data_IF_206348908285
#
_entry.id   IF_206348908285
#
_cell.length_a   1.000
_cell.length_b   1.000
_cell.length_c   1.000
_cell.angle_alpha   90.00
_cell.angle_beta   90.00
_cell.angle_gamma   90.00
#
_symmetry.space_group_name_H-M   'P 1'
#
loop_
_entity.id
_entity.type
_entity.pdbx_description
1 polymer ?
#
# COMPACT_ATOMS: atom_id res chain seq x y z
N UNK A 1 16.26 -13.04 -12.49
CA UNK A 1 16.69 -12.35 -13.66
C UNK A 1 16.45 -10.75 -13.08
N UNK A 2 17.63 -10.34 -12.49
CA UNK A 2 17.83 -8.80 -12.21
C UNK A 2 17.24 -8.14 -12.13
N UNK A 3 16.22 -7.43 -11.30
CA UNK A 3 15.78 -6.15 -10.98
C UNK A 3 16.69 -4.67 -11.10
N UNK A 4 17.69 -4.44 -11.55
CA UNK A 4 18.06 -3.89 -12.54
C UNK A 4 17.67 -3.59 -13.95
N UNK A 5 17.72 -4.47 -14.40
CA UNK A 5 17.28 -4.57 -15.94
C UNK A 5 15.57 -3.68 -15.95
N UNK A 6 14.94 -4.47 -14.86
CA UNK A 6 13.86 -3.66 -14.88
C UNK A 6 13.35 -2.23 -14.49
N UNK A 7 14.22 -2.11 -13.40
CA UNK A 7 14.62 -0.49 -13.34
C UNK A 7 15.16 0.49 -14.50
N UNK A 8 16.17 -0.07 -14.92
CA UNK A 8 16.60 0.34 -16.46
C UNK A 8 15.83 0.64 -17.16
N UNK A 9 15.08 -0.01 -17.52
CA UNK A 9 13.88 -0.23 -18.76
C UNK A 9 12.14 0.87 -18.45
N UNK A 10 12.40 0.77 -16.75
CA UNK A 10 11.06 1.83 -16.65
C UNK A 10 11.75 3.46 -16.57
N UNK A 11 12.82 3.31 -16.34
CA UNK A 11 13.79 4.97 -15.78
C UNK A 11 13.87 5.47 -17.82
N UNK A 12 13.73 4.71 -18.35
CA UNK A 12 14.89 5.04 -19.72
C UNK A 12 13.73 4.87 -21.04
N UNK A 13 12.58 4.34 -20.70
CA UNK A 13 11.17 4.31 -21.07
C UNK A 13 10.94 5.50 -22.38
N UNK A 14 10.75 6.82 -22.24
CA UNK A 14 11.25 7.93 -23.04
C UNK A 14 12.21 6.97 -23.97
N UNK A 15 13.28 7.15 -24.01
CA UNK A 15 14.27 6.63 -24.87
C UNK A 15 14.08 6.15 -25.83
N UNK A 16 13.69 4.77 -25.15
CA UNK A 16 13.08 3.39 -25.67
C UNK A 16 11.82 3.43 -26.82
N UNK A 17 10.82 4.40 -26.31
CA UNK A 17 9.98 4.54 -27.07
C UNK A 17 10.39 5.24 -28.54
N UNK A 18 11.19 6.45 -28.04
CA UNK A 18 12.05 7.32 -29.02
C UNK A 18 12.52 6.11 -30.48
N UNK A 19 13.46 5.79 -29.45
CA UNK A 19 14.34 4.46 -30.27
C UNK A 19 13.07 3.80 -31.42
N UNK A 20 11.72 3.20 -30.68
CA UNK A 20 11.12 2.42 -31.07
C UNK A 20 10.24 2.92 -32.24
N UNK A 21 9.98 4.39 -32.33
CA UNK A 21 9.37 4.88 -33.32
C UNK A 21 10.10 5.34 -34.37
N UNK A 22 11.54 5.53 -34.15
CA UNK A 22 12.76 5.52 -35.15
C UNK A 22 12.96 3.81 -36.04
N UNK A 23 12.97 3.02 -35.38
CA UNK A 23 13.20 1.34 -35.81
C UNK A 23 11.62 1.84 -36.93
N UNK A 24 10.76 1.94 -36.26
CA UNK A 24 9.42 1.72 -37.08
C UNK A 24 9.44 2.75 -38.31
N UNK A 25 10.30 3.45 -38.08
CA UNK A 25 10.05 4.54 -39.55
C UNK A 25 11.20 3.43 -40.65
N UNK A 26 12.22 3.09 -40.02
CA UNK A 26 13.57 2.23 -40.67
C UNK A 26 13.14 1.32 -41.57
N UNK A 27 12.13 0.43 -40.17
CA UNK A 27 10.90 -0.86 -41.23
C UNK A 27 10.03 -0.60 -42.09
N UNK A 28 9.71 0.63 -41.73
CA UNK A 28 8.74 1.17 -43.10
C UNK A 28 9.23 1.45 -44.29
N UNK A 29 10.56 1.97 -43.90
CA UNK A 29 11.49 2.17 -45.30
C UNK A 29 12.45 1.31 -46.19
N UNK A 30 12.70 0.54 -45.30
CA UNK A 30 13.05 -0.79 -45.66
C UNK A 30 12.80 -2.34 -46.14
N UNK A 31 11.60 -2.41 -45.55
CA UNK A 31 10.81 -4.17 -45.62
C UNK A 31 9.26 -3.54 -46.20
N UNK A 32 8.02 -3.04 -44.91
CA UNK A 32 6.99 -3.01 -45.57
C UNK A 32 6.40 -1.74 -44.13
N UNK A 33 5.33 -1.07 -44.67
CA UNK A 33 4.66 0.27 -43.61
C UNK A 33 3.56 -0.85 -42.89
N UNK A 34 3.35 -2.00 -43.50
CA UNK A 34 2.68 -3.30 -42.82
C UNK A 34 2.81 -3.83 -41.69
N UNK A 35 4.53 -3.74 -41.05
CA UNK A 35 5.18 -4.22 -40.62
C UNK A 35 5.92 -3.52 -39.35
N UNK A 36 6.10 -1.91 -39.75
CA UNK A 36 5.98 -0.81 -39.30
C UNK A 36 5.28 -0.74 -38.06
N UNK A 37 3.93 -1.07 -38.44
CA UNK A 37 2.98 -0.14 -36.76
C UNK A 37 2.65 -0.82 -35.89
N UNK A 38 3.28 -2.71 -35.76
CA UNK A 38 3.97 -3.26 -34.91
C UNK A 38 4.89 -2.21 -33.60
N UNK A 39 6.00 -1.88 -34.09
CA UNK A 39 6.63 -1.23 -33.26
C UNK A 39 6.11 0.67 -33.02
N UNK A 40 5.48 0.97 -34.05
CA UNK A 40 4.91 1.87 -33.99
C UNK A 40 3.54 1.80 -32.28
N UNK A 41 2.80 0.77 -32.43
CA UNK A 41 1.86 0.42 -31.25
C UNK A 41 2.10 0.21 -29.73
N UNK A 42 3.34 -0.57 -29.76
CA UNK A 42 4.56 -0.90 -29.14
C UNK A 42 5.32 0.44 -28.03
N UNK A 43 5.54 1.39 -28.77
CA UNK A 43 5.68 2.66 -29.05
C UNK A 43 5.10 3.62 -28.00
N UNK A 44 3.81 3.76 -28.85
CA UNK A 44 2.47 3.90 -27.80
C UNK A 44 2.08 3.60 -26.40
N UNK A 45 1.90 2.55 -26.54
CA UNK A 45 1.89 1.60 -25.54
C UNK A 45 2.40 2.03 -24.41
N UNK A 46 3.57 1.93 -24.60
CA UNK A 46 5.00 2.74 -23.72
C UNK A 46 4.88 4.25 -23.56
N UNK A 47 4.51 4.96 -24.46
CA UNK A 47 4.22 6.45 -23.69
C UNK A 47 2.88 6.78 -22.84
N UNK A 48 2.17 5.74 -23.08
CA UNK A 48 0.58 5.68 -22.56
C UNK A 48 1.31 5.40 -20.99
N UNK A 49 2.05 4.01 -20.77
CA UNK A 49 2.20 3.20 -19.69
C UNK A 49 3.42 4.43 -19.13
N UNK A 50 4.01 5.06 -19.50
CA UNK A 50 4.92 6.58 -19.19
C UNK A 50 4.36 7.41 -18.33
N UNK A 51 3.12 7.75 -18.77
CA UNK A 51 1.94 9.08 -18.43
C UNK A 51 0.73 8.31 -16.99
N UNK A 52 0.93 7.13 -17.23
CA UNK A 52 -0.26 6.47 -16.15
C UNK A 52 1.05 5.96 -14.76
N UNK A 53 2.24 5.59 -15.06
CA UNK A 53 2.91 5.28 -13.91
C UNK A 53 4.13 6.02 -13.49
N UNK A 54 4.44 7.24 -14.03
CA UNK A 54 4.92 8.39 -13.96
C UNK A 54 4.38 9.06 -12.98
N UNK A 55 3.46 9.29 -12.95
CA UNK A 55 3.02 10.33 -11.49
C UNK A 55 3.04 9.60 -10.19
N UNK A 56 2.94 7.86 -10.27
CA UNK A 56 3.24 7.74 -8.72
C UNK A 56 4.49 8.07 -8.15
N UNK A 57 5.25 7.33 -8.93
CA UNK A 57 6.73 7.32 -8.72
C UNK A 57 7.45 8.83 -8.05
N UNK A 58 6.69 10.08 -8.56
CA UNK A 58 6.87 11.01 -8.20
C UNK A 58 5.89 11.46 -7.15
N UNK A 59 4.60 11.15 -6.83
CA UNK A 59 4.01 10.83 -5.19
C UNK A 59 4.95 10.50 -4.61
N UNK A 60 5.47 9.34 -4.92
CA UNK A 60 6.24 8.73 -3.61
C UNK A 60 7.94 9.73 -3.57
N UNK A 61 8.02 10.49 -4.03
CA UNK A 61 9.03 11.20 -4.19
C UNK A 61 8.91 12.24 -3.46
N UNK A 62 7.52 13.16 -3.47
CA UNK A 62 7.27 14.63 -2.62
C UNK A 62 7.06 13.37 -1.47
N UNK A 63 6.47 12.56 -0.77
CA UNK A 63 6.22 11.60 0.45
C UNK A 63 7.43 12.36 0.72
N UNK A 64 8.50 11.17 0.33
CA UNK A 64 10.01 10.55 0.85
C UNK A 64 10.57 12.42 1.15
N UNK A 65 10.52 13.34 0.46
CA UNK A 65 10.54 14.97 0.69
C UNK A 65 10.19 15.33 1.80
N UNK A 66 8.80 15.21 2.57
CA UNK A 66 7.66 15.44 3.36
C UNK A 66 7.13 16.50 2.82
N UNK A 67 7.17 16.84 1.51
CA UNK A 67 6.09 17.69 1.08
C UNK A 67 4.88 16.76 0.81
N UNK A 68 3.65 16.95 1.87
CA UNK A 68 2.44 16.04 1.52
C UNK A 68 1.73 17.19 0.93
N UNK A 69 1.25 18.50 0.58
CA UNK A 69 0.67 18.99 -0.43
C UNK A 69 1.06 18.66 -1.94
N UNK A 70 2.61 18.96 -2.18
CA UNK A 70 2.58 18.41 -3.47
C UNK A 70 2.34 17.21 -4.10
N UNK A 71 2.26 16.03 -2.56
CA UNK A 71 1.83 14.64 -2.95
C UNK A 71 0.45 14.81 -3.69
N UNK A 72 -0.18 15.42 -2.48
CA UNK A 72 -1.80 15.91 -2.29
C UNK A 72 -2.31 16.39 -3.72
N UNK A 73 -1.47 17.19 -4.02
CA UNK A 73 -1.61 17.95 -5.38
C UNK A 73 -1.45 17.43 -6.50
N UNK A 74 -0.39 15.87 -7.22
CA UNK A 74 -0.38 15.00 -7.50
C UNK A 74 -1.74 14.19 -7.65
N UNK A 75 -2.05 13.39 -6.77
CA UNK A 75 -2.94 12.77 -6.57
C UNK A 75 -4.07 12.92 -7.14
N UNK A 76 -4.65 14.34 -6.55
CA UNK A 76 -5.96 14.66 -7.12
C UNK A 76 -6.03 15.14 -8.81
N UNK A 77 -4.63 15.34 -9.44
CA UNK A 77 -4.48 15.35 -11.04
C UNK A 77 -4.89 13.92 -11.56
N UNK A 78 -4.99 13.21 -10.95
CA UNK A 78 -5.24 11.63 -11.27
C UNK A 78 -6.61 11.48 -11.27
N UNK A 79 -7.33 12.21 -12.37
CA UNK A 79 -9.00 12.34 -12.40
C UNK A 79 -9.60 10.54 -13.06
N UNK A 80 -8.85 9.53 -13.51
CA UNK A 80 -9.00 8.41 -14.01
C UNK A 80 -8.21 7.19 -13.14
N UNK A 81 -8.36 7.04 -11.62
CA UNK A 81 -7.74 6.12 -10.89
C UNK A 81 -8.23 5.13 -11.27
N UNK A 82 -9.19 4.70 -12.23
CA UNK A 82 -9.98 3.15 -12.31
C UNK A 82 -8.93 2.54 -14.08
N UNK A 83 -8.34 3.45 -14.41
CA UNK A 83 -7.42 3.37 -16.16
C UNK A 83 -6.20 2.81 -15.84
N UNK A 84 -5.33 3.18 -14.19
CA UNK A 84 -4.74 2.41 -13.91
C UNK A 84 -4.10 0.90 -13.69
N UNK A 85 -3.41 0.73 -14.23
CA UNK A 85 -2.55 -0.72 -14.30
C UNK A 85 -3.41 -1.27 -12.80
N UNK A 86 -3.83 -2.77 -12.56
CA UNK A 86 -3.89 -2.49 -11.33
C UNK A 86 -3.26 -2.93 -9.78
N UNK A 87 -1.65 -3.18 -9.84
CA UNK A 87 -0.85 -2.80 -8.75
C UNK A 87 -0.97 -1.19 -8.63
N UNK A 88 -0.79 -0.53 -9.58
CA UNK A 88 -0.48 0.90 -9.52
C UNK A 88 -1.44 1.83 -8.94
N UNK A 89 -2.91 1.31 -9.44
CA UNK A 89 -3.90 1.48 -8.97
C UNK A 89 -4.53 1.40 -7.40
N UNK A 90 -4.04 0.03 -6.71
CA UNK A 90 -4.02 -0.17 -5.81
C UNK A 90 -3.14 0.56 -4.88
N UNK A 91 -1.54 0.59 -5.30
CA UNK A 91 -1.08 1.68 -4.50
C UNK A 91 -0.98 3.09 -4.52
N UNK A 92 -2.07 3.46 -5.17
CA UNK A 92 -2.76 4.62 -5.43
C UNK A 92 -3.74 5.34 -4.19
N UNK A 93 -4.64 4.17 -4.40
CA UNK A 93 -5.68 4.33 -3.54
C UNK A 93 -5.10 3.80 -2.00
N UNK A 94 -3.78 3.26 -1.53
CA UNK A 94 -3.42 2.58 -0.29
C UNK A 94 -2.85 4.58 -0.23
N UNK A 95 -2.25 5.23 -0.78
CA UNK A 95 -1.45 6.44 -0.46
C UNK A 95 -2.47 7.33 -0.58
N UNK A 96 -3.73 7.51 -1.72
CA UNK A 96 -4.48 8.76 -0.96
C UNK A 96 -5.53 8.29 0.06
N UNK A 97 -5.75 6.93 0.88
CA UNK A 97 -6.28 6.69 1.87
C UNK A 97 -5.30 6.66 3.20
N UNK A 98 -3.84 6.75 3.36
CA UNK A 98 -3.28 7.17 4.08
C UNK A 98 -3.02 9.18 4.43
N UNK A 99 -2.92 9.66 3.27
CA UNK A 99 -3.06 11.22 2.97
C UNK A 99 -4.68 11.45 3.71
N UNK A 100 -5.63 10.64 3.31
CA UNK A 100 -7.31 10.78 4.00
C UNK A 100 -7.24 10.50 5.60
N UNK A 101 -6.18 9.26 6.03
CA UNK A 101 -6.19 9.73 7.32
C UNK A 101 -5.42 10.60 8.06
N UNK A 102 -4.20 10.98 7.33
CA UNK A 102 -3.45 12.08 8.22
C UNK A 102 -4.48 13.76 8.53
N UNK A 103 -5.67 13.85 7.27
CA UNK A 103 -6.43 14.55 7.24
C UNK A 103 -7.75 14.50 8.11
N UNK A 104 -7.94 13.02 8.55
CA UNK A 104 -8.95 13.04 9.43
C UNK A 104 -10.22 12.52 8.66
N UNK A 105 -10.22 12.48 7.28
CA UNK A 105 -11.07 11.85 6.56
C UNK A 105 -11.22 10.55 6.34
N UNK A 106 -11.62 9.69 7.41
CA UNK A 106 -11.74 8.38 7.79
C UNK A 106 -12.80 7.75 7.30
N UNK A 107 -13.75 8.22 6.17
CA UNK A 107 -14.60 8.00 5.38
C UNK A 107 -13.90 7.78 4.15
N UNK A 108 -13.43 8.76 3.46
CA UNK A 108 -12.82 8.65 2.16
C UNK A 108 -11.24 7.34 2.58
N UNK A 109 -10.68 7.24 3.68
CA UNK A 109 -9.67 7.00 4.16
C UNK A 109 -9.93 5.05 4.02
N UNK A 110 -11.26 4.85 4.59
CA UNK A 110 -11.65 3.47 4.59
C UNK A 110 -12.40 3.14 2.98
N UNK A 111 -12.99 4.02 2.34
CA UNK A 111 -13.59 3.91 0.72
C UNK A 111 -12.40 3.47 -0.11
N UNK A 112 -11.42 4.35 0.10
CA UNK A 112 -10.13 4.16 -0.66
C UNK A 112 -9.25 2.76 -0.62
N UNK A 113 -9.04 2.44 0.74
CA UNK A 113 -8.33 0.93 1.06
C UNK A 113 -9.38 -0.09 0.70
N UNK A 114 -11.01 -0.05 0.64
CA UNK A 114 -11.92 -1.12 -0.07
C UNK A 114 -11.24 -1.17 -1.75
N UNK A 115 -11.28 -0.15 -2.35
CA UNK A 115 -10.79 0.06 -3.74
C UNK A 115 -9.96 -0.06 -4.21
N UNK A 116 -8.92 -0.32 -3.16
CA UNK A 116 -7.24 -0.38 -3.20
C UNK A 116 -7.47 -2.34 -2.81
N UNK A 117 -7.88 -2.71 -2.13
CA UNK A 117 -8.54 -4.44 -1.91
C UNK A 117 -8.92 -5.10 -3.52
N UNK A 118 -10.10 -3.95 -3.36
CA UNK A 118 -10.68 -4.75 -4.30
C UNK A 118 -10.07 -4.70 -5.95
N UNK A 119 -8.62 -3.49 -6.11
CA UNK A 119 -8.04 -3.53 -7.21
C UNK A 119 -7.10 -4.69 -7.80
N UNK A 120 -7.21 -5.58 -6.46
CA UNK A 120 -5.97 -6.64 -6.45
C UNK A 120 -4.69 -6.03 -6.54
N UNK A 121 -4.50 -6.26 -5.16
CA UNK A 121 -3.02 -6.08 -4.56
C UNK A 121 -1.94 -7.12 -5.12
N UNK A 122 -0.52 -6.67 -5.75
CA UNK A 122 0.36 -7.24 -6.09
C UNK A 122 0.80 -8.59 -5.47
N UNK A 123 1.15 -7.94 -4.08
CA UNK A 123 1.24 -9.11 -2.70
C UNK A 123 0.46 -9.03 -1.52
N UNK A 124 0.41 -10.37 -0.58
CA UNK A 124 -0.19 -10.43 -0.23
C UNK A 124 -0.24 -9.53 1.27
N UNK A 125 1.36 -9.35 1.56
CA UNK A 125 1.81 -8.42 2.62
C UNK A 125 0.71 -6.84 2.21
N UNK A 126 0.98 -6.62 1.04
CA UNK A 126 0.05 -5.14 1.06
C UNK A 126 -1.38 -5.43 1.39
N UNK A 127 -1.66 -6.26 1.03
CA UNK A 127 -3.20 -6.95 1.20
C UNK A 127 -3.32 -6.71 2.84
N UNK A 128 -2.87 -7.55 3.58
CA UNK A 128 -2.96 -7.86 5.30
C UNK A 128 -2.29 -6.25 5.67
N UNK A 129 -1.43 -5.37 5.30
CA UNK A 129 -1.37 -3.74 5.79
C UNK A 129 -2.70 -2.97 5.33
N UNK A 130 -3.15 -3.36 4.45
CA UNK A 130 -4.66 -2.84 3.96
C UNK A 130 -5.59 -2.84 5.52
N UNK A 131 -5.60 -3.82 5.08
CA UNK A 131 -6.39 -4.99 6.63
C UNK A 131 -5.74 -3.80 7.99
N UNK A 132 -5.05 -4.12 8.11
CA UNK A 132 -4.45 -3.13 9.27
C UNK A 132 -4.83 -1.90 9.68
N UNK A 133 -4.72 -1.02 8.31
CA UNK A 133 -5.47 0.19 8.33
C UNK A 133 -6.41 0.38 8.59
N UNK A 134 -7.64 -0.16 7.81
CA UNK A 134 -8.87 -1.00 8.20
C UNK A 134 -9.01 -0.84 9.42
N UNK A 135 -8.67 -1.68 10.30
CA UNK A 135 -8.93 -1.98 11.38
C UNK A 135 -8.70 -0.88 12.35
N UNK A 136 -7.14 -0.20 11.95
CA UNK A 136 -6.79 1.21 12.62
C UNK A 136 -8.17 1.98 12.71
N UNK A 137 -8.50 2.22 11.68
CA UNK A 137 -9.53 4.02 11.19
C UNK A 137 -10.97 2.82 11.69
N UNK A 138 -11.16 1.94 11.68
CA UNK A 138 -12.83 1.23 12.32
C UNK A 138 -12.34 1.29 13.49
N UNK A 139 -12.00 1.05 14.11
CA UNK A 139 -11.41 1.46 15.87
C UNK A 139 -11.46 3.01 15.90
N UNK A 140 -10.46 3.63 15.48
CA UNK A 140 -11.17 5.20 15.55
C UNK A 140 -12.61 5.76 15.43
N UNK A 141 -13.16 5.05 14.49
CA UNK A 141 -14.37 5.58 14.17
C UNK A 141 -15.74 5.28 15.56
N UNK A 142 -14.70 4.05 16.56
CA UNK A 142 -16.06 3.45 17.37
C UNK A 142 -16.68 1.93 17.14
N UNK A 143 -16.21 1.46 16.02
CA UNK A 143 -16.74 0.43 15.08
C UNK A 143 -15.39 -0.94 15.28
N UNK A 144 -15.31 -1.45 16.86
CA UNK A 144 -14.67 -1.83 17.34
C UNK A 144 -14.85 -3.26 16.83
N UNK A 145 -16.29 -4.02 16.76
CA UNK A 145 -16.08 -5.14 16.28
C UNK A 145 -15.39 -5.46 14.50
N UNK A 146 -15.50 -3.94 13.70
CA UNK A 146 -15.03 -4.18 12.31
C UNK A 146 -13.52 -4.26 12.68
N UNK A 147 -13.22 -3.49 13.72
CA UNK A 147 -11.82 -3.32 13.87
C UNK A 147 -11.27 -4.43 14.11
N UNK A 148 -11.65 -5.35 15.13
CA UNK A 148 -11.04 -6.48 15.42
C UNK A 148 -11.33 -7.40 13.91
N UNK A 149 -12.41 -7.61 13.53
CA UNK A 149 -12.51 -8.28 12.44
C UNK A 149 -11.67 -8.22 10.94
N UNK A 150 -10.99 -6.81 11.08
CA UNK A 150 -10.39 -6.57 9.82
C UNK A 150 -8.87 -6.85 10.26
N UNK A 151 -8.10 -6.36 12.09
CA UNK A 151 -7.01 -6.58 12.13
C UNK A 151 -6.62 -8.21 12.56
N UNK A 152 -7.80 -9.07 12.76
CA UNK A 152 -7.56 -10.82 12.80
C UNK A 152 -7.67 -11.20 10.86
N UNK A 153 -7.86 -10.59 10.12
CA UNK A 153 -7.78 -10.46 8.37
C UNK A 153 -5.88 -10.14 8.52
N UNK A 154 -6.13 -9.16 8.68
CA UNK A 154 -4.40 -8.65 8.53
C UNK A 154 -3.20 -9.79 8.87
N UNK A 155 -3.55 -10.23 9.83
CA UNK A 155 -2.29 -11.23 10.63
C UNK A 155 -2.66 -12.35 10.13
N UNK A 156 -3.92 -13.37 9.49
CA UNK A 156 -4.22 -14.38 9.11
C UNK A 156 -3.38 -14.38 7.77
N UNK A 157 -3.30 -12.93 6.84
CA UNK A 157 -2.93 -12.83 5.41
C UNK A 157 -1.10 -13.15 5.65
N UNK A 158 -0.92 -12.42 6.30
CA UNK A 158 0.24 -11.71 6.67
C UNK A 158 0.55 -10.57 6.51
N UNK A 159 1.83 -9.94 7.38
CA UNK A 159 2.49 -8.31 7.63
C UNK A 159 3.70 -8.56 6.81
N UNK A 160 4.08 -7.35 6.03
CA UNK A 160 5.63 -7.11 5.54
C UNK A 160 6.58 -6.99 6.57
N UNK A 161 6.60 -6.97 7.76
CA UNK A 161 7.61 -7.19 8.69
C UNK A 161 6.89 -7.07 10.65
N UNK A 162 7.88 -7.61 11.34
CA UNK A 162 7.57 -7.49 12.57
C UNK A 162 7.27 -6.70 13.91
N UNK A 163 7.17 -5.45 13.07
CA UNK A 163 7.05 -4.57 13.54
C UNK A 163 5.16 -3.98 13.71
N UNK A 164 4.83 -4.12 12.08
CA UNK A 164 3.79 -4.20 11.34
C UNK A 164 2.50 -5.32 12.56
N UNK A 165 3.57 -6.33 12.34
CA UNK A 165 2.81 -7.80 13.36
C UNK A 165 2.59 -7.71 14.28
N UNK A 166 3.84 -7.10 15.19
CA UNK A 166 3.35 -6.77 16.43
C UNK A 166 2.53 -5.27 16.67
N UNK A 167 2.10 -4.57 16.13
CA UNK A 167 1.02 -3.50 16.46
C UNK A 167 -0.12 -4.12 16.21
N UNK A 168 -0.19 -5.10 14.86
CA UNK A 168 -1.53 -6.16 14.69
C UNK A 168 -2.14 -6.86 15.97
N UNK A 169 -1.26 -7.13 16.90
CA UNK A 169 -1.53 -8.14 17.94
C UNK A 169 -1.31 -6.87 18.98
N UNK A 170 -0.93 -6.05 19.10
CA UNK A 170 -1.63 -5.00 20.14
C UNK A 170 -2.61 -4.36 20.46
N UNK A 171 -3.10 -3.67 19.35
CA UNK A 171 -4.28 -4.09 18.79
C UNK A 171 -5.89 -4.80 19.28
N UNK A 172 -5.01 -5.90 18.18
CA UNK A 172 -6.31 -6.59 18.78
C UNK A 172 -6.34 -6.95 20.70
N UNK A 173 -4.98 -7.01 21.31
CA UNK A 173 -4.59 -7.09 23.02
C UNK A 173 -5.74 -6.42 23.45
N UNK A 174 -5.22 -5.19 22.93
CA UNK A 174 -6.04 -3.48 23.76
C UNK A 174 -7.68 -3.59 23.23
N UNK A 175 -7.96 -4.54 21.98
CA UNK A 175 -9.91 -4.71 21.90
C UNK A 175 -9.93 -5.57 22.92
N UNK A 176 -9.94 -6.91 22.80
CA UNK A 176 -9.87 -7.81 23.28
C UNK A 176 -9.85 -7.55 24.91
N UNK A 177 -9.17 -6.53 25.15
CA UNK A 177 -9.15 -5.28 26.81
C UNK A 177 -10.32 -5.25 26.95
N UNK A 178 -10.65 -4.08 26.44
CA UNK A 178 -12.21 -3.61 25.98
C UNK A 178 -13.48 -4.25 26.34
N UNK A 179 -13.34 -5.90 25.75
CA UNK A 179 -14.53 -6.69 25.52
C UNK A 179 -14.55 -7.15 26.67
N UNK A 180 -13.36 -7.12 27.77
CA UNK A 180 -13.55 -8.34 28.95
C UNK A 180 -12.69 -9.29 28.76
N UNK A 181 -12.32 -9.56 27.48
CA UNK A 181 -11.61 -11.24 27.28
C UNK A 181 -10.53 -10.81 27.18
N UNK A 182 -10.17 -11.68 28.79
CA UNK A 182 -8.60 -11.35 29.37
C UNK A 182 -7.66 -12.65 28.69
N UNK A 183 -8.60 -13.86 28.49
CA UNK A 183 -8.02 -15.29 27.60
C UNK A 183 -7.15 -14.37 26.58
N UNK A 184 -8.34 -14.16 25.72
CA UNK A 184 -8.13 -13.86 24.52
C UNK A 184 -6.21 -12.41 24.27
N UNK A 185 -6.64 -11.72 25.32
CA UNK A 185 -6.00 -10.05 25.57
C UNK A 185 -4.27 -10.97 25.58
N UNK A 186 -4.48 -11.98 26.44
CA UNK A 186 -3.28 -12.29 26.91
C UNK A 186 -2.57 -13.14 25.63
N UNK A 187 -3.09 -13.98 25.18
CA UNK A 187 -3.02 -14.90 23.92
C UNK A 187 -2.23 -13.34 22.61
N UNK A 188 -2.85 -12.58 22.59
CA UNK A 188 -2.54 -11.65 21.60
C UNK A 188 -1.64 -11.15 21.87
N UNK A 189 -1.21 -10.40 23.16
CA UNK A 189 -0.33 -10.25 23.91
C UNK A 189 1.17 -10.66 23.78
N UNK A 190 1.02 -11.82 24.09
CA UNK A 190 2.20 -12.79 24.24
C UNK A 190 2.66 -12.94 22.59
N UNK A 191 1.62 -12.98 21.88
CA UNK A 191 2.09 -13.24 20.04
C UNK A 191 3.04 -11.42 20.05
N UNK A 192 2.22 -10.52 20.51
CA UNK A 192 3.05 -9.47 20.36
C UNK A 192 4.66 -8.87 20.47
N UNK A 193 4.74 -9.59 21.97
CA UNK A 193 6.06 -9.81 22.09
C UNK A 193 6.92 -10.72 21.64
N UNK A 194 6.29 -12.46 21.28
CA UNK A 194 7.39 -12.95 20.36
C UNK A 194 7.51 -12.35 19.01
N UNK A 195 6.92 -11.22 18.43
CA UNK A 195 7.49 -10.51 17.42
C UNK A 195 8.21 -9.92 17.58
N UNK A 196 9.32 -9.45 18.63
CA UNK A 196 10.72 -8.82 19.28
C UNK A 196 10.15 -7.52 18.39
N UNK A 197 10.19 -6.74 18.31
CA UNK A 197 9.93 -5.56 17.61
C UNK A 197 11.21 -4.89 17.56
N UNK A 198 11.81 -4.26 16.76
CA UNK A 198 12.60 -3.27 17.53
C UNK A 198 12.56 -1.86 17.60
N UNK A 199 11.62 -1.28 17.11
CA UNK A 199 10.94 -0.29 17.50
C UNK A 199 10.25 0.27 18.56
N UNK A 200 11.17 1.32 19.30
CA UNK A 200 11.14 1.62 20.29
C UNK A 200 9.70 2.22 20.96
N UNK A 201 8.81 2.51 20.08
CA UNK A 201 7.63 3.23 20.24
C UNK A 201 6.79 1.52 20.52
N UNK A 202 6.94 0.93 19.92
CA UNK A 202 6.12 -0.59 19.72
C UNK A 202 6.68 -1.22 21.18
N UNK A 203 7.66 -1.41 21.34
CA UNK A 203 8.81 -1.64 22.70
C UNK A 203 7.96 -0.98 24.01
N UNK A 204 7.70 0.43 23.66
CA UNK A 204 7.28 1.24 25.04
C UNK A 204 5.92 0.61 24.80
N UNK A 205 5.14 1.10 23.93
CA UNK A 205 3.50 0.23 24.19
C UNK A 205 3.46 -0.93 24.83
N UNK A 206 3.94 -2.23 24.06
CA UNK A 206 4.61 -3.71 25.23
C UNK A 206 4.65 -3.75 26.84
N UNK A 207 5.55 -2.43 27.03
CA UNK A 207 5.59 -2.79 28.27
C UNK A 207 4.71 -1.64 28.95
N UNK A 208 3.97 -0.69 28.61
CA UNK A 208 3.06 0.18 29.26
C UNK A 208 1.73 -1.21 29.46
N UNK A 209 1.38 -1.75 28.04
CA UNK A 209 0.27 -2.91 27.76
C UNK A 209 0.99 -4.25 28.71
N UNK A 210 2.16 -4.05 29.22
CA UNK A 210 2.38 -5.27 30.17
C UNK A 210 2.12 -5.08 31.70
N UNK A 211 2.28 -3.62 32.08
CA UNK A 211 1.58 -3.29 33.37
C UNK A 211 0.17 -3.56 33.69
N UNK A 212 -0.20 -3.32 32.41
CA UNK A 212 -1.98 -3.67 32.95
C UNK A 212 -2.13 -4.99 32.50
N UNK A 213 -1.48 -5.61 31.67
CA UNK A 213 -1.73 -7.07 31.74
C UNK A 213 -1.15 -8.11 33.23
N UNK A 214 -0.82 -7.15 34.00
CA UNK A 214 -0.32 -7.95 35.00
C UNK A 214 -1.10 -8.17 36.47
N UNK A 215 -1.84 -6.84 36.35
CA UNK A 215 -2.79 -6.95 37.00
C UNK A 215 -4.31 -6.99 36.86
N UNK A 216 -4.65 -8.01 35.83
CA UNK A 216 -5.79 -8.96 35.30
C UNK A 216 -5.82 -10.08 35.35
N UNK A 217 -6.94 -10.21 36.32
CA UNK A 217 -7.23 -11.98 36.40
C UNK A 217 -7.40 -12.69 35.76
N UNK A 218 -6.93 -14.04 36.21
CA UNK A 218 -6.76 -15.22 35.05
C UNK A 218 -8.07 -15.79 34.37
#
# INVERSE_FOLDING_TARGET
MKSGFRRFLVFNRLYIAIALIALGFWIGFSVTWWIAWLPFLIAVLMIVAYFLVGPMTLIQQYIDAGDMEGAQKLLNKVKYPNLLYKPVRSSYYMLRANMSTMTEDLDKAEADLRKGLEAGMPEKEYEGTAYLQLGAIAFKKGNTRDAYEHLRKAVKIGLPDKDSEATAYLQLSGICMQRRDFRGAKNYFSKAKSCKSKNEQIVSQINEMSKYMARIPG
#
